data_IF_409897570045
#
_entry.id   IF_409897570045
#
_cell.length_a   1.000
_cell.length_b   1.000
_cell.length_c   1.000
_cell.angle_alpha   90.00
_cell.angle_beta   90.00
_cell.angle_gamma   90.00
#
_symmetry.space_group_name_H-M   'P 1'
#
loop_
_entity.id
_entity.type
_entity.pdbx_description
1 polymer ?
#
# COMPACT_ATOMS: atom_id res chain seq x y z
N UNK A 1 21.06 -7.08 -8.65
CA UNK A 1 19.91 -8.00 -7.72
C UNK A 1 18.42 -7.66 -7.69
N UNK A 2 17.60 -8.15 -8.93
CA UNK A 2 16.17 -7.70 -8.71
C UNK A 2 15.59 -7.83 -7.73
N UNK A 3 15.41 -6.70 -6.93
CA UNK A 3 14.96 -6.18 -5.64
C UNK A 3 13.56 -6.37 -5.73
N UNK A 4 12.96 -6.67 -7.04
CA UNK A 4 11.45 -6.01 -7.02
C UNK A 4 10.60 -7.31 -7.12
N UNK A 5 11.00 -8.75 -7.96
CA UNK A 5 9.90 -9.66 -7.84
C UNK A 5 9.44 -10.40 -6.97
N UNK A 6 10.19 -10.58 -5.67
CA UNK A 6 9.99 -11.15 -4.82
C UNK A 6 8.77 -10.47 -3.49
N UNK A 7 8.87 -9.42 -3.55
CA UNK A 7 7.70 -8.74 -2.83
C UNK A 7 7.00 -8.23 -3.72
N UNK A 8 6.86 -7.89 -5.22
CA UNK A 8 5.40 -7.55 -5.83
C UNK A 8 5.13 -9.18 -5.72
N UNK A 9 5.72 -10.12 -5.83
CA UNK A 9 4.55 -11.66 -5.99
C UNK A 9 4.06 -11.43 -4.54
N UNK A 10 4.27 -11.41 -3.80
CA UNK A 10 3.56 -11.48 -2.63
C UNK A 10 2.10 -10.36 -2.32
N UNK A 11 2.18 -9.18 -2.83
CA UNK A 11 1.26 -8.28 -3.37
C UNK A 11 0.15 -8.91 -3.80
N UNK A 12 0.22 -9.64 -4.96
CA UNK A 12 -0.61 -10.41 -5.84
C UNK A 12 -1.06 -11.80 -5.09
N UNK A 13 -0.59 -11.96 -4.23
CA UNK A 13 -1.10 -13.22 -3.16
C UNK A 13 -2.38 -12.24 -2.34
N UNK A 14 -2.22 -11.20 -1.82
CA UNK A 14 -3.72 -10.31 -1.10
C UNK A 14 -4.47 -10.22 -2.08
N UNK A 15 -3.99 -9.42 -3.03
CA UNK A 15 -4.70 -9.07 -4.15
C UNK A 15 -4.82 -9.82 -5.78
N UNK A 16 -5.57 -10.64 -5.88
CA UNK A 16 -5.12 -11.11 -7.25
C UNK A 16 -5.99 -10.17 -8.42
N UNK A 17 -5.34 -10.24 -9.21
CA UNK A 17 -5.78 -9.39 -10.74
C UNK A 17 -7.23 -10.04 -11.09
N UNK A 18 -7.91 -11.21 -10.74
CA UNK A 18 -8.65 -11.97 -11.31
C UNK A 18 -9.89 -11.99 -10.22
N UNK A 19 -9.75 -11.14 -8.95
CA UNK A 19 -10.59 -11.19 -7.82
C UNK A 19 -10.50 -12.33 -6.64
N UNK A 20 -9.27 -13.20 -7.10
CA UNK A 20 -9.14 -13.74 -5.62
C UNK A 20 -7.69 -13.15 -4.58
N UNK A 21 -7.90 -13.49 -3.60
CA UNK A 21 -6.96 -12.81 -2.68
C UNK A 21 -7.28 -13.12 -1.31
N UNK A 22 -6.53 -13.09 -0.12
CA UNK A 22 -6.68 -13.61 1.09
C UNK A 22 -7.35 -11.89 1.75
N UNK A 23 -7.25 -11.22 0.83
CA UNK A 23 -8.38 -9.44 1.22
C UNK A 23 -9.69 -9.48 1.32
N UNK A 24 -9.56 -9.97 -0.48
CA UNK A 24 -11.02 -9.83 -0.88
C UNK A 24 -12.04 -10.82 -0.41
N UNK A 25 -11.49 -12.70 0.30
CA UNK A 25 -12.55 -13.03 0.94
C UNK A 25 -12.51 -12.71 2.09
N UNK A 26 -12.16 -12.18 2.13
CA UNK A 26 -12.06 -11.37 4.18
C UNK A 26 -13.19 -10.25 4.19
N UNK A 27 -12.93 -9.25 2.63
CA UNK A 27 -14.01 -8.59 2.31
C UNK A 27 -15.34 -8.84 2.01
N UNK A 28 -15.63 -10.00 1.99
CA UNK A 28 -16.72 -10.82 1.29
C UNK A 28 -17.30 -10.99 2.34
N UNK A 29 -16.69 -11.66 3.70
CA UNK A 29 -17.15 -12.26 4.43
C UNK A 29 -17.48 -10.60 5.53
N UNK A 30 -17.04 -9.66 5.96
CA UNK A 30 -17.25 -8.71 6.14
C UNK A 30 -18.16 -7.54 5.60
N UNK A 31 -18.68 -7.81 4.46
CA UNK A 31 -19.67 -7.46 3.98
C UNK A 31 -20.97 -7.81 4.48
N UNK A 32 -20.48 -9.59 4.34
CA UNK A 32 -21.91 -10.43 5.23
C UNK A 32 -22.52 -10.04 6.30
N UNK A 33 -21.16 -10.68 7.16
CA UNK A 33 -21.23 -10.05 8.52
C UNK A 33 -21.70 -8.43 8.66
N UNK A 34 -21.49 -7.48 8.25
CA UNK A 34 -21.09 -6.22 8.36
C UNK A 34 -19.96 -5.95 9.75
N UNK A 35 -19.13 -6.55 9.74
CA UNK A 35 -18.17 -6.46 10.41
C UNK A 35 -16.96 -6.40 10.33
N UNK A 36 -16.48 -5.00 10.36
CA UNK A 36 -15.01 -4.83 9.24
C UNK A 36 -13.43 -4.41 10.38
N UNK A 37 -13.98 -4.81 11.25
CA UNK A 37 -13.24 -4.79 12.27
C UNK A 37 -11.40 -5.99 12.47
N UNK A 38 -12.22 -6.93 11.93
CA UNK A 38 -10.69 -7.69 11.37
C UNK A 38 -9.94 -7.55 9.49
N UNK A 39 -10.95 -7.43 9.02
CA UNK A 39 -10.47 -6.60 7.87
C UNK A 39 -9.30 -5.41 7.90
N UNK A 40 -10.18 -4.39 8.59
CA UNK A 40 -8.88 -3.33 8.99
C UNK A 40 -7.36 -3.53 9.73
N UNK A 41 -7.74 -4.32 10.44
CA UNK A 41 -6.56 -5.37 11.41
C UNK A 41 -5.81 -5.47 10.21
N UNK A 42 -6.34 -6.38 9.39
CA UNK A 42 -5.14 -7.16 8.33
C UNK A 42 -4.93 -5.97 7.26
N UNK A 43 -5.73 -5.62 6.88
CA UNK A 43 -5.16 -4.52 5.96
C UNK A 43 -3.81 -3.55 6.67
N UNK A 44 -4.29 -2.82 8.11
CA UNK A 44 -3.01 -2.69 8.64
C UNK A 44 -1.87 -3.43 8.90
N UNK A 45 -1.71 -4.72 8.92
CA UNK A 45 -0.59 -5.80 9.15
C UNK A 45 0.16 -6.01 7.81
N UNK A 46 -0.73 -6.16 6.58
CA UNK A 46 -0.33 -6.50 5.49
C UNK A 46 0.13 -5.71 4.53
N UNK A 47 -0.53 -4.60 4.51
CA UNK A 47 -0.31 -3.22 3.77
C UNK A 47 0.99 -2.47 4.12
N UNK A 48 1.14 -2.21 5.56
CA UNK A 48 2.14 -1.47 5.89
C UNK A 48 3.44 -1.91 5.36
N UNK A 49 3.94 -2.81 5.23
CA UNK A 49 5.48 -3.05 4.44
C UNK A 49 5.38 -2.75 3.00
N UNK A 50 4.67 -2.45 2.61
CA UNK A 50 4.39 -2.23 1.10
C UNK A 50 4.21 -0.65 0.82
N UNK A 51 4.03 0.43 1.97
CA UNK A 51 4.17 1.63 1.78
C UNK A 51 5.36 1.74 1.82
N UNK A 52 5.87 3.39 1.48
CA UNK A 52 6.85 3.81 1.28
C UNK A 52 7.02 4.67 2.85
N UNK A 53 8.42 4.20 3.49
CA UNK A 53 8.37 4.69 4.93
C UNK A 53 7.32 3.83 5.64
N UNK A 54 6.42 2.81 5.59
CA UNK A 54 5.77 2.12 6.52
C UNK A 54 3.89 3.21 6.59
N UNK A 55 4.04 3.75 5.57
CA UNK A 55 2.99 4.78 5.63
C UNK A 55 2.85 6.05 6.24
N UNK A 56 4.64 6.28 6.98
CA UNK A 56 4.55 7.79 7.75
C UNK A 56 4.58 8.87 6.20
N UNK A 57 3.89 8.90 5.20
CA UNK A 57 3.64 9.87 4.29
C UNK A 57 3.51 11.23 5.24
N UNK A 58 3.95 12.03 4.67
CA UNK A 58 3.43 13.49 5.61
C UNK A 58 2.21 14.26 4.53
N UNK A 59 1.28 14.64 4.75
CA UNK A 59 0.47 15.98 3.63
C UNK A 59 1.48 16.93 3.49
N UNK A 60 2.04 17.00 2.41
CA UNK A 60 2.95 18.28 2.11
C UNK A 60 1.93 18.56 1.01
N UNK A 61 2.02 19.69 0.71
CA UNK A 61 1.22 21.02 0.01
C UNK A 61 2.66 20.66 -1.58
N UNK A 62 1.36 20.65 -2.57
CA UNK A 62 2.28 20.30 -3.89
C UNK A 62 3.25 21.27 -3.90
N UNK A 63 2.96 22.74 -3.90
CA UNK A 63 3.69 23.62 -3.59
C UNK A 63 5.30 23.59 -3.25
N UNK A 64 5.53 23.03 -2.37
CA UNK A 64 6.71 22.24 -1.30
C UNK A 64 7.11 21.26 -2.02
N UNK A 65 6.90 20.24 -2.69
CA UNK A 65 7.14 19.15 -3.25
C UNK A 65 7.63 19.96 -4.79
N UNK A 66 7.15 21.04 -5.41
CA UNK A 66 7.57 21.34 -6.20
C UNK A 66 9.01 22.89 -6.45
N UNK A 67 9.13 22.66 -5.09
CA UNK A 67 10.24 23.40 -4.59
C UNK A 67 11.57 22.38 -4.28
N UNK A 68 10.85 21.39 -3.76
CA UNK A 68 12.01 20.03 -3.46
C UNK A 68 12.43 19.59 -4.84
N UNK A 69 12.04 18.92 -5.70
CA UNK A 69 12.31 18.49 -6.85
C UNK A 69 12.97 19.89 -7.76
N UNK A 70 12.73 21.20 -7.98
CA UNK A 70 13.70 22.19 -8.35
C UNK A 70 14.93 22.18 -7.78
N UNK A 71 15.12 22.18 -6.24
CA UNK A 71 16.34 22.65 -5.70
C UNK A 71 17.31 21.31 -6.35
N UNK A 72 16.61 20.16 -5.97
CA UNK A 72 17.55 18.56 -6.37
C UNK A 72 17.91 19.11 -7.98
N UNK A 73 17.29 19.19 -9.06
CA UNK A 73 17.08 19.09 -10.13
C UNK A 73 18.20 20.41 -10.48
N UNK A 74 18.47 21.39 -9.82
CA UNK A 74 19.81 22.46 -10.10
C UNK A 74 20.93 21.66 -9.49
N UNK A 75 21.30 20.98 -8.69
CA UNK A 75 22.10 20.29 -7.84
C UNK A 75 23.16 19.39 -8.44
N UNK A 76 22.73 18.60 -10.23
CA UNK A 76 23.04 17.94 -11.13
C UNK A 76 23.62 18.50 -11.87
#
# INVERSE_FOLDING_TARGET
KNQGDAEASKLYQLVDLKGGGELIELMKLARWTKNYAELDDRVQKDVLPFLYNGGEGKYIPIVDLVKFRNKDRHKS
#
